data_IF_771835048792
#
_entry.id   IF_771835048792
#
_cell.length_a   1.000
_cell.length_b   1.000
_cell.length_c   1.000
_cell.angle_alpha   90.00
_cell.angle_beta   90.00
_cell.angle_gamma   90.00
#
_symmetry.space_group_name_H-M   'P 1'
#
loop_
_entity.id
_entity.type
_entity.pdbx_description
1 polymer ?
#
# COMPACT_ATOMS: atom_id res chain seq x y z
N UNK A 1 -5.56 36.11 5.22
CA UNK A 1 -4.52 37.25 4.48
C UNK A 1 -4.55 36.91 2.85
N UNK A 2 -4.97 37.84 2.03
CA UNK A 2 -5.34 37.98 0.35
C UNK A 2 -4.03 37.42 -0.43
N UNK A 3 -3.49 36.46 -0.67
CA UNK A 3 -2.66 36.17 -1.27
C UNK A 3 -2.63 36.59 -2.73
N UNK A 4 -3.92 36.70 -3.31
CA UNK A 4 -3.80 37.87 -4.89
C UNK A 4 -3.85 39.10 -4.80
N UNK A 5 -3.99 39.87 -3.03
CA UNK A 5 -3.44 41.10 -3.09
C UNK A 5 -2.16 41.30 -3.39
N UNK A 6 -0.87 40.46 -2.63
CA UNK A 6 -0.11 40.23 -2.28
C UNK A 6 1.02 39.76 -3.33
N UNK A 7 -0.03 39.40 -4.33
CA UNK A 7 1.09 39.01 -5.79
C UNK A 7 1.62 37.41 -5.53
N UNK A 8 1.30 36.58 -4.17
CA UNK A 8 1.57 35.44 -4.40
C UNK A 8 0.76 34.19 -5.00
N UNK A 9 1.11 33.97 -6.36
CA UNK A 9 0.21 33.44 -7.21
C UNK A 9 0.97 31.91 -7.50
N UNK A 10 0.56 31.11 -7.20
CA UNK A 10 1.22 29.60 -7.67
C UNK A 10 0.69 28.96 -8.88
N UNK A 11 1.46 28.29 -9.76
CA UNK A 11 1.20 27.35 -10.59
C UNK A 11 -0.19 26.30 -10.58
N UNK A 12 -1.13 26.68 -11.89
CA UNK A 12 -2.41 25.76 -11.43
C UNK A 12 -1.63 23.96 -11.26
N UNK A 13 -0.92 23.53 -12.32
CA UNK A 13 -0.28 21.95 -11.96
C UNK A 13 0.11 21.84 -10.32
N UNK A 14 0.66 23.08 -9.73
CA UNK A 14 1.61 22.53 -8.61
C UNK A 14 0.06 22.12 -7.23
N UNK A 15 -0.72 23.05 -8.12
CA UNK A 15 -1.96 23.51 -6.76
C UNK A 15 -2.95 21.79 -6.84
N UNK A 16 -3.14 21.32 -8.35
CA UNK A 16 -4.16 20.11 -8.79
C UNK A 16 -2.96 18.75 -8.24
N UNK A 17 -1.52 19.05 -8.15
CA UNK A 17 -0.21 17.54 -8.14
C UNK A 17 -0.58 17.68 -6.40
N UNK A 18 -0.54 19.05 -5.75
CA UNK A 18 -0.73 18.60 -4.28
C UNK A 18 -1.66 17.91 -3.86
N UNK A 19 -2.89 18.52 -4.62
CA UNK A 19 -3.88 17.65 -3.72
C UNK A 19 -4.31 16.29 -3.94
N UNK A 20 -4.09 15.90 -5.74
CA UNK A 20 -3.64 14.41 -5.50
C UNK A 20 -2.58 13.99 -4.93
N UNK A 21 -1.31 14.40 -4.42
CA UNK A 21 -0.36 13.61 -3.85
C UNK A 21 -1.03 13.20 -1.98
N UNK A 22 -1.61 14.49 -1.54
CA UNK A 22 -2.01 14.92 -0.49
C UNK A 22 -3.13 13.62 -0.23
N UNK A 23 -4.10 13.54 -1.43
CA UNK A 23 -5.27 12.42 -1.09
C UNK A 23 -4.82 10.75 -1.47
N UNK A 24 -3.99 10.60 -1.73
CA UNK A 24 -3.08 9.83 -1.94
C UNK A 24 -2.40 8.97 -0.56
N UNK A 25 -1.66 10.09 -0.29
CA UNK A 25 -0.98 9.87 1.47
C UNK A 25 -1.66 9.90 2.01
N UNK A 26 -3.14 10.61 2.08
CA UNK A 26 -3.94 10.43 3.23
C UNK A 26 -4.49 8.68 3.20
N UNK A 27 -4.95 8.65 1.49
CA UNK A 27 -5.35 7.12 1.76
C UNK A 27 -4.28 5.80 2.08
N UNK A 28 -2.97 5.79 1.68
CA UNK A 28 -2.32 5.03 2.47
C UNK A 28 -2.26 5.15 3.91
N UNK A 29 -2.37 6.58 4.38
CA UNK A 29 -1.89 5.72 5.87
C UNK A 29 -3.94 5.54 6.62
N UNK A 30 -5.06 5.86 5.62
CA UNK A 30 -6.37 5.14 6.16
C UNK A 30 -6.04 3.99 6.08
N UNK A 31 -5.57 3.45 4.83
CA UNK A 31 -5.31 1.76 4.58
C UNK A 31 -4.30 0.75 4.82
N UNK A 32 -3.71 1.66 6.03
CA UNK A 32 -2.59 0.38 6.85
C UNK A 32 -2.83 -0.65 7.73
N UNK A 33 -4.19 -0.31 8.11
CA UNK A 33 -4.74 -1.72 8.43
C UNK A 33 -5.25 -3.10 7.68
N UNK A 34 -5.51 -2.35 6.73
CA UNK A 34 -5.51 -3.62 5.00
C UNK A 34 -4.43 -3.72 4.71
N UNK A 35 -3.35 -2.87 4.78
CA UNK A 35 -1.86 -3.58 4.73
C UNK A 35 -1.15 -4.36 5.09
N UNK A 36 -1.52 -4.24 6.48
CA UNK A 36 -1.26 -5.13 7.15
C UNK A 36 -2.26 -6.43 7.68
N UNK A 37 -3.45 -6.53 7.52
CA UNK A 37 -3.79 -7.26 7.26
C UNK A 37 -3.66 -8.43 6.10
N UNK A 38 -3.60 -7.76 5.00
CA UNK A 38 -3.60 -8.32 3.88
C UNK A 38 -1.63 -9.27 3.78
N UNK A 39 -0.89 -8.32 4.64
CA UNK A 39 0.63 -9.04 4.90
C UNK A 39 0.57 -10.51 6.01
N UNK A 40 -0.62 -9.79 6.96
CA UNK A 40 -0.62 -11.61 7.58
C UNK A 40 -1.52 -12.36 7.29
N UNK A 41 -2.23 -12.66 6.18
CA UNK A 41 -2.98 -13.41 5.29
C UNK A 41 -2.07 -14.35 4.74
N UNK A 42 -0.84 -13.87 4.61
CA UNK A 42 0.19 -15.16 3.90
C UNK A 42 0.06 -16.53 4.28
N UNK A 43 -0.90 -16.73 5.30
CA UNK A 43 -0.34 -18.23 6.02
C UNK A 43 -2.09 -18.75 6.52
N UNK A 44 -2.71 -18.47 5.83
CA UNK A 44 -4.16 -19.78 5.40
C UNK A 44 -3.71 -20.98 4.38
N UNK A 45 -3.28 -21.73 4.43
CA UNK A 45 -3.10 -23.10 3.41
C UNK A 45 -4.23 -22.50 2.59
N UNK A 46 -4.27 -23.35 1.26
CA UNK A 46 -5.44 -22.99 0.42
C UNK A 46 -6.32 -24.50 1.33
N UNK A 47 -7.37 -24.25 1.21
CA UNK A 47 -8.67 -24.74 2.10
C UNK A 47 -8.54 -26.65 0.99
N UNK A 48 -7.89 -27.58 1.73
CA UNK A 48 -7.06 -28.82 1.06
C UNK A 48 -6.25 -29.25 0.81
N UNK A 49 -5.51 -28.94 1.69
CA UNK A 49 -3.91 -29.17 2.04
C UNK A 49 -3.76 -29.65 3.53
N UNK A 50 -3.64 -30.80 3.99
CA UNK A 50 -3.43 -31.52 4.87
C UNK A 50 -2.88 -31.08 5.85
N UNK A 51 -2.41 -31.08 6.95
CA UNK A 51 -1.91 -30.43 8.35
C UNK A 51 -0.33 -31.35 8.36
N UNK A 52 0.11 -30.88 7.71
CA UNK A 52 1.79 -32.07 7.99
C UNK A 52 2.75 -31.75 6.62
N UNK A 53 3.34 -30.87 6.71
CA UNK A 53 4.29 -30.73 5.76
C UNK A 53 6.09 -29.98 5.88
N UNK A 54 6.30 -29.80 7.19
CA UNK A 54 8.07 -30.20 7.80
C UNK A 54 8.74 -30.59 7.22
N UNK A 55 9.21 -30.74 6.31
CA UNK A 55 10.07 -31.58 5.50
C UNK A 55 10.83 -31.34 4.08
N UNK A 56 12.08 -30.62 4.94
CA UNK A 56 13.14 -30.36 3.61
C UNK A 56 13.75 -31.44 3.27
N UNK A 57 13.51 -31.00 2.03
CA UNK A 57 14.84 -31.90 1.24
C UNK A 57 14.46 -32.32 -0.49
N UNK A 58 15.02 -31.64 -1.51
CA UNK A 58 15.15 -32.11 -2.42
C UNK A 58 15.69 -33.47 -2.55
N UNK A 59 15.25 -34.54 -3.04
CA UNK A 59 15.66 -35.51 -3.81
C UNK A 59 15.83 -35.56 -5.50
N UNK A 60 16.87 -34.54 -6.25
CA UNK A 60 17.89 -35.11 -7.30
C UNK A 60 17.97 -36.46 -7.43
N UNK A 61 17.87 -37.13 -8.25
CA UNK A 61 17.40 -38.38 -9.48
C UNK A 61 16.60 -38.99 -9.52
N UNK A 62 15.33 -38.37 -10.52
CA UNK A 62 15.36 -39.10 -12.13
C UNK A 62 15.23 -38.49 -13.20
#
# INVERSE_FOLDING_TARGET
SDMLKNNVIEPLRVSVQEVQASTEAATLILRIDDVIASKSGGGGAPPGMPPGGMGGMPPGMM
#
